data_IF_668988365635
#
_entry.id   IF_668988365635
#
_cell.length_a   1.000
_cell.length_b   1.000
_cell.length_c   1.000
_cell.angle_alpha   90.00
_cell.angle_beta   90.00
_cell.angle_gamma   90.00
#
_symmetry.space_group_name_H-M   'P 1'
#
loop_
_entity.id
_entity.type
_entity.pdbx_description
1 polymer ?
#
# COMPACT_ATOMS: atom_id res chain seq x y z
N UNK A 1 -6.80 2.03 12.16
CA UNK A 1 -7.75 2.52 11.43
C UNK A 1 -8.02 3.83 12.30
N UNK A 2 -7.90 4.76 11.33
CA UNK A 2 -8.75 7.01 11.73
C UNK A 2 -7.06 7.21 12.09
N UNK A 3 -5.99 6.89 11.77
CA UNK A 3 -4.62 7.38 11.58
C UNK A 3 -3.47 6.11 10.78
N UNK A 4 -2.42 7.44 10.04
CA UNK A 4 -1.88 6.91 9.69
C UNK A 4 -0.82 6.72 10.45
N UNK A 5 0.18 5.50 9.99
CA UNK A 5 1.05 4.99 11.49
C UNK A 5 2.60 5.87 10.83
N UNK A 6 2.77 7.06 11.25
CA UNK A 6 4.07 7.68 11.04
C UNK A 6 4.73 7.39 9.48
N UNK A 7 4.33 7.18 8.63
CA UNK A 7 4.55 7.58 7.24
C UNK A 7 4.87 8.97 7.00
N UNK A 8 6.37 9.80 7.12
CA UNK A 8 6.57 10.30 6.10
C UNK A 8 6.37 10.50 4.95
N UNK A 9 5.87 9.79 4.11
CA UNK A 9 5.96 9.95 2.25
C UNK A 9 5.36 11.39 1.84
N UNK A 10 6.68 12.21 1.45
CA UNK A 10 6.55 13.90 0.64
C UNK A 10 6.14 14.40 1.67
N UNK A 11 5.26 15.81 1.05
CA UNK A 11 5.25 16.83 1.89
C UNK A 11 3.69 16.69 2.83
N UNK A 12 2.83 15.06 2.48
CA UNK A 12 1.89 15.17 3.20
C UNK A 12 1.88 15.28 5.04
N UNK A 13 1.57 16.10 5.45
CA UNK A 13 0.63 16.50 6.64
C UNK A 13 -0.37 15.60 6.80
N UNK A 14 0.73 14.80 8.25
CA UNK A 14 -0.55 13.82 8.55
C UNK A 14 -1.70 14.19 8.78
N UNK A 15 -2.85 14.06 8.62
CA UNK A 15 -3.74 14.38 8.88
C UNK A 15 -4.75 13.04 9.62
N UNK A 16 -5.10 13.59 11.06
CA UNK A 16 -6.24 12.31 11.18
C UNK A 16 -7.62 12.49 11.09
N UNK A 17 -8.08 10.92 10.17
CA UNK A 17 -9.61 11.03 10.35
C UNK A 17 -10.33 11.85 10.75
N UNK A 18 -11.29 12.74 10.27
CA UNK A 18 -12.59 13.22 11.05
C UNK A 18 -13.49 12.72 10.36
N UNK A 19 -14.41 12.22 11.46
CA UNK A 19 -15.60 11.13 11.12
C UNK A 19 -15.55 10.36 11.97
N UNK A 20 -16.66 9.59 11.68
CA UNK A 20 -17.57 8.18 12.21
C UNK A 20 -16.98 7.30 12.07
N UNK A 21 -16.67 5.94 12.69
CA UNK A 21 -16.21 5.09 12.08
C UNK A 21 -17.34 3.66 12.61
N UNK A 22 -17.74 2.71 11.83
CA UNK A 22 -18.57 1.72 12.14
C UNK A 22 -18.88 0.39 11.99
N UNK A 23 -18.53 -0.54 11.87
CA UNK A 23 -18.96 -1.60 11.37
C UNK A 23 -17.82 -2.03 11.00
N UNK A 24 -16.48 -2.27 11.19
CA UNK A 24 -15.00 -2.69 10.55
C UNK A 24 -15.02 -4.63 10.08
N UNK A 25 -15.11 -4.26 8.59
CA UNK A 25 -15.29 -5.63 8.63
C UNK A 25 -13.83 -6.27 7.39
N UNK A 26 -13.18 -7.22 7.32
CA UNK A 26 -12.08 -7.15 6.67
C UNK A 26 -12.46 -8.99 6.06
N UNK A 27 -12.06 -9.44 4.48
CA UNK A 27 -12.82 -10.63 4.36
C UNK A 27 -11.54 -10.74 2.92
N UNK A 28 -10.96 -12.20 2.99
CA UNK A 28 -10.08 -12.43 2.33
C UNK A 28 -10.41 -12.60 0.73
N UNK A 29 -11.76 -12.66 0.37
CA UNK A 29 -12.32 -12.34 -0.77
C UNK A 29 -13.39 -11.08 -0.91
N UNK A 30 -12.78 -10.36 -2.10
CA UNK A 30 -13.72 -9.50 -2.74
C UNK A 30 -14.98 -9.21 -2.68
N UNK A 31 -15.97 -8.64 -2.19
CA UNK A 31 -17.67 -8.54 -1.86
C UNK A 31 -17.94 -8.07 -3.32
N UNK A 32 -18.80 -8.67 -3.59
CA UNK A 32 -19.60 -7.95 -5.18
C UNK A 32 -20.70 -6.66 -4.47
N UNK A 33 -20.61 -5.63 -5.58
CA UNK A 33 -21.66 -4.66 -5.39
C UNK A 33 -23.00 -5.11 -4.57
N UNK A 34 -23.90 -5.56 -4.96
CA UNK A 34 -24.72 -6.57 -4.23
C UNK A 34 -24.80 -6.34 -2.61
N UNK A 35 -23.98 -7.29 -2.44
CA UNK A 35 -23.47 -7.77 -0.86
C UNK A 35 -23.25 -6.35 -0.16
N UNK A 36 -22.34 -5.56 -0.84
CA UNK A 36 -21.91 -4.43 -0.45
C UNK A 36 -23.03 -3.83 0.19
N UNK A 37 -24.05 -3.17 -1.24
CA UNK A 37 -25.10 -2.77 -0.70
C UNK A 37 -26.44 -3.27 0.23
N UNK A 38 -26.32 -4.31 -0.09
CA UNK A 38 -27.26 -4.59 1.12
C UNK A 38 -26.55 -4.75 2.46
N UNK A 39 -25.43 -5.07 2.87
CA UNK A 39 -25.10 -4.88 4.00
C UNK A 39 -24.75 -3.45 4.61
N UNK A 40 -24.74 -2.44 3.44
CA UNK A 40 -25.01 -1.00 3.74
C UNK A 40 -26.59 -0.86 4.37
N UNK A 41 -27.70 -1.13 3.92
CA UNK A 41 -28.40 -1.25 4.02
C UNK A 41 -29.31 -1.52 5.31
N UNK A 42 -28.95 -3.00 5.46
CA UNK A 42 -29.87 -3.77 6.75
C UNK A 42 -28.67 -3.99 7.74
N UNK A 43 -27.22 -4.19 7.41
CA UNK A 43 -25.93 -4.22 8.33
C UNK A 43 -26.20 -6.19 8.13
N UNK A 44 -27.10 -6.86 7.33
CA UNK A 44 -26.60 -8.62 6.89
C UNK A 44 -25.03 -8.94 6.62
N UNK A 45 -24.44 -9.85 7.02
CA UNK A 45 -23.23 -10.04 6.67
C UNK A 45 -22.88 -10.53 5.38
N UNK A 46 -22.02 -10.35 4.98
CA UNK A 46 -21.19 -10.82 3.37
C UNK A 46 -20.91 -11.92 3.48
N UNK A 47 -20.48 -12.36 4.34
CA UNK A 47 -19.64 -14.22 4.91
C UNK A 47 -19.09 -13.65 6.39
N UNK A 48 -19.54 -15.64 6.59
CA UNK A 48 -19.42 -16.08 8.14
C UNK A 48 -17.75 -15.75 8.38
N UNK A 49 -16.99 -16.12 7.16
CA UNK A 49 -15.00 -16.17 7.22
C UNK A 49 -14.54 -14.29 7.16
N UNK A 50 -15.29 -13.58 7.87
CA UNK A 50 -14.40 -12.25 8.42
C UNK A 50 -13.27 -12.52 9.15
N UNK A 51 -12.39 -11.67 8.12
CA UNK A 51 -10.87 -11.71 9.42
C UNK A 51 -10.74 -10.87 10.26
N UNK A 52 -11.65 -10.18 10.06
CA UNK A 52 -11.83 -8.94 10.95
C UNK A 52 -13.27 -8.90 11.24
N UNK A 53 -13.91 -8.47 12.53
CA UNK A 53 -15.24 -8.30 12.40
C UNK A 53 -15.05 -7.26 14.06
N UNK A 54 -15.38 -6.10 13.70
CA UNK A 54 -15.65 -5.18 15.12
C UNK A 54 -16.33 -3.92 14.90
N UNK A 55 -17.65 -4.11 15.81
CA UNK A 55 -18.73 -3.26 15.78
C UNK A 55 -18.36 -2.13 16.32
N UNK A 56 -17.99 -1.68 17.33
CA UNK A 56 -17.47 -0.94 18.35
C UNK A 56 -18.65 -0.69 19.11
N UNK A 57 -19.89 -1.70 19.40
CA UNK A 57 -20.92 -1.54 19.92
C UNK A 57 -20.74 -1.40 21.83
N UNK A 58 -19.78 -2.28 22.12
CA UNK A 58 -19.39 -1.65 23.50
C UNK A 58 -17.80 -0.89 23.89
N UNK A 59 -17.78 0.20 22.89
CA UNK A 59 -16.39 1.12 23.22
C UNK A 59 -15.31 0.51 22.93
N UNK A 60 -14.98 -0.89 22.73
CA UNK A 60 -14.10 -1.33 22.34
C UNK A 60 -13.80 -1.90 20.87
N UNK A 61 -12.29 -1.95 20.95
CA UNK A 61 -12.11 -2.55 19.37
C UNK A 61 -12.07 -4.35 19.54
N UNK A 62 -12.66 -4.96 19.93
CA UNK A 62 -13.09 -6.54 20.23
C UNK A 62 -13.31 -6.92 18.47
N UNK A 63 -12.46 -7.83 18.42
CA UNK A 63 -12.99 -8.61 16.88
C UNK A 63 -13.71 -9.78 17.43
N UNK A 64 -14.63 -9.40 16.95
CA UNK A 64 -15.64 -11.00 16.99
C UNK A 64 -15.56 -12.07 15.72
N UNK A 65 -14.61 -11.99 14.75
CA UNK A 65 -14.17 -12.89 14.14
C UNK A 65 -13.75 -14.10 14.87
N UNK A 66 -13.29 -15.14 14.12
CA UNK A 66 -12.93 -16.35 14.69
C UNK A 66 -11.28 -16.13 15.07
N UNK A 67 -10.69 -15.13 14.38
CA UNK A 67 -9.28 -14.65 14.45
C UNK A 67 -9.03 -14.33 15.56
N UNK A 68 -9.77 -13.17 16.45
CA UNK A 68 -9.98 -12.61 17.72
C UNK A 68 -8.56 -12.21 17.40
N UNK A 69 -8.64 -10.79 16.29
CA UNK A 69 -7.37 -9.51 16.23
C UNK A 69 -8.14 -8.59 16.99
N UNK A 70 -8.27 -8.65 18.03
CA UNK A 70 -8.34 -7.54 19.31
C UNK A 70 -7.60 -6.33 18.86
N UNK A 71 -8.14 -5.29 18.40
CA UNK A 71 -7.50 -3.72 18.64
C UNK A 71 -7.93 -3.40 19.83
N UNK A 72 -6.74 -2.17 20.04
CA UNK A 72 -7.22 -0.98 21.08
C UNK A 72 -7.76 0.16 20.61
N UNK A 73 -8.88 1.22 21.25
CA UNK A 73 -9.03 1.90 20.83
C UNK A 73 -8.42 3.45 22.04
N UNK A 74 -7.67 4.07 21.10
CA UNK A 74 -6.53 4.94 21.92
C UNK A 74 -7.42 6.49 22.08
N UNK A 75 -8.54 6.62 20.76
CA UNK A 75 -9.13 7.91 20.81
C UNK A 75 -10.17 7.64 20.12
N UNK A 76 -11.32 8.70 20.27
CA UNK A 76 -12.54 8.74 19.63
C UNK A 76 -13.43 8.63 21.00
N UNK A 77 -15.07 9.06 20.27
CA UNK A 77 -16.08 9.53 21.14
C UNK A 77 -16.67 8.25 20.93
N UNK A 78 -17.31 7.63 21.38
CA UNK A 78 -18.68 6.30 21.37
C UNK A 78 -19.76 7.68 21.29
N UNK A 79 -20.67 6.98 19.60
CA UNK A 79 -21.90 7.93 19.44
C UNK A 79 -22.72 6.95 18.74
N UNK A 80 -24.02 6.93 18.90
CA UNK A 80 -24.92 6.35 17.85
C UNK A 80 -24.47 5.90 16.63
N UNK A 81 -24.50 4.90 16.33
CA UNK A 81 -23.49 4.79 14.44
C UNK A 81 -24.90 4.19 13.75
N UNK A 82 -24.92 3.86 12.48
CA UNK A 82 -26.22 2.98 11.91
C UNK A 82 -26.35 1.90 12.32
N UNK A 83 -25.70 1.08 13.31
CA UNK A 83 -25.82 0.13 13.42
C UNK A 83 -25.69 0.18 14.89
N UNK A 84 -25.91 0.01 15.90
CA UNK A 84 -25.22 0.46 16.97
C UNK A 84 -24.84 1.52 17.22
N UNK A 85 -23.34 1.31 17.65
CA UNK A 85 -22.77 2.23 18.28
C UNK A 85 -21.28 2.29 17.32
N UNK A 86 -20.95 3.83 17.17
CA UNK A 86 -20.01 3.64 16.39
C UNK A 86 -18.91 4.96 17.18
N UNK A 87 -17.77 4.73 16.69
CA UNK A 87 -16.59 5.56 17.08
C UNK A 87 -16.55 7.02 16.61
N UNK A 88 -16.73 7.91 17.24
CA UNK A 88 -16.40 9.54 16.34
C UNK A 88 -15.15 9.81 16.27
N UNK A 89 -14.02 10.66 15.19
CA UNK A 89 -12.87 11.00 15.56
C UNK A 89 -13.34 12.46 15.15
N UNK A 90 -12.81 13.29 15.79
CA UNK A 90 -12.49 14.93 15.54
C UNK A 90 -11.76 15.46 14.75
N UNK A 91 -10.30 14.60 13.97
CA UNK A 91 -9.31 14.97 13.34
C UNK A 91 -8.45 15.51 14.43
N UNK A 92 -7.43 16.31 13.66
CA UNK A 92 -6.70 17.12 14.62
C UNK A 92 -4.90 17.10 14.01
N UNK A 93 -4.15 17.95 14.05
CA UNK A 93 -2.84 17.81 13.86
C UNK A 93 -2.34 17.11 15.07
N UNK A 94 -1.99 15.97 15.43
CA UNK A 94 -1.35 15.31 16.02
C UNK A 94 -0.46 16.05 16.97
N UNK A 95 -0.86 16.20 18.53
CA UNK A 95 -0.32 17.24 19.05
C UNK A 95 0.81 16.62 20.02
N UNK A 96 2.38 16.72 19.40
CA UNK A 96 3.46 16.06 19.60
C UNK A 96 4.14 15.20 18.74
N UNK A 97 3.61 15.07 17.53
CA UNK A 97 4.95 14.62 16.62
C UNK A 97 5.62 15.67 16.84
N UNK A 98 6.48 15.72 17.71
CA UNK A 98 7.94 16.36 17.32
C UNK A 98 8.14 15.87 16.38
N UNK A 99 8.23 16.65 15.16
CA UNK A 99 8.76 16.41 14.04
C UNK A 99 10.36 16.97 13.88
N UNK A 100 11.08 16.58 15.12
CA UNK A 100 13.00 16.40 14.94
C UNK A 100 12.79 15.84 13.69
N UNK A 101 13.65 16.35 12.61
CA UNK A 101 14.20 15.22 12.04
C UNK A 101 15.15 14.50 13.04
N UNK A 102 14.93 13.09 12.56
CA UNK A 102 15.44 12.33 13.63
C UNK A 102 14.87 11.09 14.52
N UNK A 103 13.43 11.15 14.76
CA UNK A 103 12.74 10.14 15.54
C UNK A 103 12.32 8.89 14.27
N UNK A 104 13.11 9.29 13.10
CA UNK A 104 12.80 7.64 12.62
C UNK A 104 14.01 6.80 13.14
N UNK A 105 13.67 5.39 13.47
CA UNK A 105 14.50 4.56 13.77
C UNK A 105 15.48 4.03 12.51
N UNK A 106 15.82 4.46 11.76
CA UNK A 106 16.40 4.60 10.77
C UNK A 106 16.56 6.02 10.03
N UNK A 107 17.97 6.56 10.02
CA UNK A 107 18.30 7.97 8.69
C UNK A 107 18.43 7.39 7.86
N UNK A 108 17.54 7.74 6.73
CA UNK A 108 18.21 7.15 5.52
C UNK A 108 19.11 7.98 5.11
N UNK A 109 19.88 6.78 4.43
CA UNK A 109 21.78 7.58 4.16
C UNK A 109 20.99 8.29 2.80
N UNK A 110 20.40 8.29 1.91
CA UNK A 110 19.59 8.65 0.80
C UNK A 110 18.34 8.54 0.46
N UNK A 111 17.55 8.58 -0.67
CA UNK A 111 16.16 8.87 -0.92
C UNK A 111 15.93 9.29 -2.40
N UNK A 112 15.29 7.98 -3.07
CA UNK A 112 15.49 8.41 -4.75
C UNK A 112 14.12 7.90 -5.12
N UNK A 113 13.45 8.34 -5.78
CA UNK A 113 12.52 7.96 -6.54
C UNK A 113 12.88 7.14 -7.79
N UNK A 114 11.87 6.37 -7.77
CA UNK A 114 12.34 5.25 -9.19
C UNK A 114 11.07 5.10 -9.97
N UNK A 115 11.14 4.92 -11.20
CA UNK A 115 9.92 5.00 -11.86
C UNK A 115 9.33 3.32 -12.42
N UNK A 116 9.05 2.96 -11.00
CA UNK A 116 8.45 1.40 -11.00
C UNK A 116 7.73 1.10 -9.58
N UNK A 117 6.87 0.35 -9.98
CA UNK A 117 6.76 -0.15 -8.91
C UNK A 117 7.06 -1.37 -8.27
N UNK A 118 8.08 -1.31 -7.53
CA UNK A 118 9.28 -2.41 -7.10
C UNK A 118 8.54 -3.94 -6.60
N UNK A 119 8.23 -4.92 -7.06
CA UNK A 119 8.21 -6.47 -6.65
C UNK A 119 9.11 -7.51 -6.56
N UNK A 120 10.12 -7.00 -6.85
CA UNK A 120 11.44 -7.71 -6.53
C UNK A 120 12.64 -6.82 -6.10
N UNK A 121 13.20 -7.37 -5.47
CA UNK A 121 14.59 -7.21 -5.09
C UNK A 121 15.68 -7.40 -4.26
N UNK A 122 17.26 -7.73 -4.89
CA UNK A 122 17.95 -8.09 -3.99
C UNK A 122 19.29 -7.53 -3.98
N UNK A 123 19.81 -7.56 -2.88
CA UNK A 123 21.30 -6.82 -2.49
C UNK A 123 22.59 -7.64 -3.18
N UNK A 124 23.58 -7.28 -4.40
CA UNK A 124 24.59 -7.71 -4.55
C UNK A 124 25.50 -6.69 -4.73
N UNK A 125 26.58 -7.16 -4.17
CA UNK A 125 27.85 -6.17 -3.80
C UNK A 125 27.42 -5.00 -3.71
N UNK A 126 27.75 -3.87 -4.42
CA UNK A 126 27.54 -2.35 -4.12
C UNK A 126 26.51 -2.18 -4.58
N UNK A 127 25.47 -2.99 -4.80
CA UNK A 127 24.44 -2.65 -6.02
C UNK A 127 22.88 -2.92 -5.67
N UNK A 128 22.00 -2.32 -5.36
CA UNK A 128 20.84 -2.90 -5.20
C UNK A 128 19.96 -3.14 -6.69
N UNK A 129 19.67 -4.17 -6.65
CA UNK A 129 18.92 -4.83 -7.71
C UNK A 129 17.35 -4.63 -7.65
N UNK A 130 16.40 -3.76 -8.19
CA UNK A 130 15.16 -3.71 -8.26
C UNK A 130 14.31 -3.90 -9.20
N UNK A 131 13.39 -4.60 -9.64
CA UNK A 131 12.61 -5.06 -10.97
C UNK A 131 11.11 -4.40 -10.70
N UNK A 132 10.33 -4.30 -11.45
CA UNK A 132 8.95 -3.85 -11.37
C UNK A 132 7.95 -3.53 -12.92
N UNK A 133 6.86 -3.11 -12.59
CA UNK A 133 6.31 -2.25 -14.33
C UNK A 133 6.58 -1.08 -14.11
N UNK A 134 6.40 -0.22 -14.73
CA UNK A 134 6.03 0.90 -14.81
C UNK A 134 5.59 1.77 -13.54
N UNK A 135 5.90 2.30 -13.06
CA UNK A 135 4.81 3.62 -12.38
C UNK A 135 4.62 4.95 -13.28
N UNK A 136 3.52 5.38 -13.53
CA UNK A 136 2.88 5.84 -14.94
C UNK A 136 2.29 6.76 -13.88
N UNK A 137 1.88 7.25 -12.36
CA UNK A 137 0.76 8.11 -11.64
C UNK A 137 1.96 8.64 -10.88
N UNK A 138 2.48 9.86 -10.85
CA UNK A 138 2.73 10.82 -9.81
C UNK A 138 1.22 10.76 -9.11
N UNK A 139 0.96 10.14 -7.87
CA UNK A 139 -0.20 10.57 -6.93
C UNK A 139 0.10 11.54 -6.12
N UNK A 140 0.67 12.00 -5.74
CA UNK A 140 1.17 13.58 -5.14
C UNK A 140 0.78 14.86 -6.08
N UNK A 141 1.17 14.55 -6.93
CA UNK A 141 0.72 15.85 -8.24
C UNK A 141 -0.60 15.67 -8.82
N UNK A 142 -1.24 14.45 -8.86
CA UNK A 142 -2.65 14.63 -9.00
C UNK A 142 -3.62 14.12 -8.28
N UNK A 143 -3.46 14.03 -7.04
CA UNK A 143 -4.55 14.23 -5.75
C UNK A 143 -5.48 14.29 -5.81
N UNK A 144 -5.64 16.17 -6.31
CA UNK A 144 -6.65 16.86 -6.27
C UNK A 144 -7.57 16.61 -7.42
N UNK A 145 -6.86 16.65 -8.71
CA UNK A 145 -7.30 15.63 -9.92
C UNK A 145 -8.38 14.53 -9.91
N UNK A 146 -7.53 13.79 -8.96
CA UNK A 146 -8.58 12.08 -8.91
C UNK A 146 -9.64 12.42 -7.87
N UNK A 147 -9.27 13.51 -7.24
CA UNK A 147 -11.24 13.80 -6.22
C UNK A 147 -11.86 14.53 -7.17
N UNK A 148 -11.75 14.89 -8.53
CA UNK A 148 -12.49 15.93 -9.14
C UNK A 148 -12.71 15.03 -10.39
N UNK A 149 -12.24 13.84 -10.13
CA UNK A 149 -12.44 12.75 -11.73
C UNK A 149 -12.57 13.17 -12.96
N UNK A 150 -11.22 13.88 -12.89
CA UNK A 150 -10.59 14.39 -14.00
C UNK A 150 -10.52 13.13 -15.28
N UNK A 151 -10.48 13.73 -16.75
CA UNK A 151 -11.12 12.78 -17.36
C UNK A 151 -9.27 12.01 -17.72
N UNK A 152 -8.45 13.05 -17.76
CA UNK A 152 -7.05 12.94 -17.82
C UNK A 152 -6.24 12.10 -16.91
N UNK A 153 -6.89 12.10 -16.01
CA UNK A 153 -6.40 11.40 -14.72
C UNK A 153 -6.90 9.51 -14.73
N UNK A 154 -8.02 9.85 -15.39
CA UNK A 154 -9.01 8.45 -15.41
C UNK A 154 -8.24 7.83 -16.56
N UNK A 155 -7.83 8.54 -17.81
CA UNK A 155 -6.98 7.67 -18.62
C UNK A 155 -5.59 7.28 -17.97
N UNK A 156 -4.88 8.30 -17.59
CA UNK A 156 -3.84 7.51 -16.44
C UNK A 156 -3.64 6.36 -15.37
N UNK A 157 -5.02 6.41 -15.03
CA UNK A 157 -4.94 5.25 -14.04
C UNK A 157 -5.42 3.88 -14.83
N UNK A 158 -5.90 4.08 -15.90
CA UNK A 158 -6.07 3.06 -16.97
C UNK A 158 -5.02 2.28 -17.34
N UNK A 159 -3.90 3.56 -17.96
CA UNK A 159 -2.11 2.95 -17.99
C UNK A 159 -2.18 2.55 -16.85
N UNK A 160 -2.06 2.99 -15.55
CA UNK A 160 -1.61 2.67 -14.77
C UNK A 160 -1.96 0.90 -14.46
N UNK A 161 -3.25 0.57 -14.92
CA UNK A 161 -4.00 -0.80 -14.13
C UNK A 161 -3.55 -1.75 -15.45
N UNK A 162 -3.07 -1.41 -16.60
CA UNK A 162 -2.52 -2.02 -17.95
C UNK A 162 -0.89 -2.34 -17.58
N UNK A 163 -0.06 -1.42 -16.80
CA UNK A 163 1.29 -1.94 -16.66
C UNK A 163 1.26 -2.60 -15.41
N UNK A 164 0.45 -2.42 -14.88
CA UNK A 164 0.67 -3.60 -13.45
C UNK A 164 0.34 -4.68 -13.82
N UNK A 165 -0.87 -4.69 -14.50
CA UNK A 165 -1.29 -6.20 -15.07
C UNK A 165 -0.08 -6.43 -16.47
N UNK A 166 0.63 -6.15 -16.67
CA UNK A 166 2.14 -6.20 -17.51
C UNK A 166 1.64 -6.03 -18.90
N UNK A 167 1.35 -4.77 -19.38
CA UNK A 167 0.54 -4.66 -20.56
C UNK A 167 2.14 -3.82 -21.21
N UNK A 168 2.92 -3.33 -20.19
CA UNK A 168 4.27 -2.52 -20.41
C UNK A 168 5.58 -3.07 -20.16
N UNK A 169 5.26 -4.87 -19.70
CA UNK A 169 6.38 -5.48 -18.98
C UNK A 169 6.90 -4.83 -17.70
N UNK A 170 8.14 -5.08 -17.49
CA UNK A 170 8.69 -4.40 -16.36
C UNK A 170 10.27 -3.91 -16.55
N UNK A 171 10.98 -3.18 -15.05
CA UNK A 171 12.00 -2.75 -15.52
C UNK A 171 12.99 -3.16 -14.37
N UNK A 172 13.97 -3.34 -14.61
CA UNK A 172 15.26 -3.70 -13.58
C UNK A 172 15.96 -2.62 -14.01
N UNK A 173 16.20 -2.20 -12.82
CA UNK A 173 17.48 -1.43 -12.31
C UNK A 173 18.58 -1.60 -11.06
N UNK A 174 18.92 -0.88 -11.72
CA UNK A 174 20.72 -1.24 -10.72
C UNK A 174 20.83 0.00 -10.14
N UNK A 175 20.81 0.02 -8.79
CA UNK A 175 21.06 0.88 -7.97
C UNK A 175 22.16 0.90 -6.91
N UNK A 176 22.99 2.17 -7.11
CA UNK A 176 24.18 2.02 -6.01
C UNK A 176 23.63 2.03 -4.97
N UNK A 177 24.16 1.68 -3.92
CA UNK A 177 23.91 1.73 -2.26
C UNK A 177 24.56 2.67 -1.91
N UNK A 178 25.41 2.97 -2.38
CA UNK A 178 26.19 4.79 -1.49
C UNK A 178 25.39 5.58 -1.76
N UNK A 179 25.05 5.57 -3.51
CA UNK A 179 24.70 7.54 -3.94
C UNK A 179 23.31 7.33 -4.32
N UNK A 180 22.10 5.95 -4.14
CA UNK A 180 21.61 5.83 -4.92
C UNK A 180 20.96 5.97 -6.37
N UNK A 181 22.05 6.30 -6.79
CA UNK A 181 22.29 6.56 -8.28
C UNK A 181 21.68 5.32 -8.70
N UNK A 182 20.40 5.24 -9.77
CA UNK A 182 20.29 3.71 -11.02
C UNK A 182 21.57 4.15 -12.21
N UNK A 183 22.48 3.33 -12.29
CA UNK A 183 23.60 3.01 -13.02
C UNK A 183 22.99 1.90 -14.28
N UNK A 184 22.69 1.46 -13.91
CA UNK A 184 21.69 0.55 -15.38
C UNK A 184 20.59 0.11 -15.07
N UNK A 185 19.35 -0.02 -16.39
CA UNK A 185 18.10 0.06 -16.40
C UNK A 185 18.47 -1.19 -17.49
N UNK A 186 17.84 -2.50 -17.46
CA UNK A 186 17.28 -3.33 -18.51
C UNK A 186 15.32 -3.51 -18.59
N UNK A 187 15.06 -3.36 -19.58
CA UNK A 187 13.62 -3.41 -19.99
C UNK A 187 13.59 -5.27 -20.21
N UNK A 188 12.35 -5.48 -19.82
CA UNK A 188 12.02 -6.91 -19.74
C UNK A 188 10.63 -6.92 -20.03
N UNK A 189 10.10 -8.18 -21.00
CA UNK A 189 8.71 -7.96 -21.78
C UNK A 189 7.53 -8.63 -20.45
N UNK A 190 7.98 -8.73 -19.55
CA UNK A 190 7.04 -10.25 -18.72
C UNK A 190 7.29 -9.26 -17.25
N UNK A 191 6.25 -9.62 -16.32
CA UNK A 191 6.06 -9.07 -15.16
C UNK A 191 7.17 -9.95 -14.04
N UNK A 192 7.74 -9.38 -13.38
CA UNK A 192 8.49 -10.59 -12.07
C UNK A 192 7.24 -10.71 -11.24
N UNK A 193 7.66 -11.97 -10.68
CA UNK A 193 7.00 -12.74 -9.59
C UNK A 193 7.28 -11.65 -8.10
N UNK A 194 6.41 -11.44 -7.29
CA UNK A 194 6.62 -11.51 -5.99
C UNK A 194 7.79 -11.79 -5.25
N UNK A 195 8.65 -10.91 -4.79
CA UNK A 195 9.84 -11.32 -4.02
C UNK A 195 10.76 -12.44 -4.99
N UNK A 196 10.83 -12.76 -6.01
CA UNK A 196 10.60 -13.39 -7.18
C UNK A 196 12.20 -13.08 -7.76
N UNK A 197 13.38 -12.35 -6.73
CA UNK A 197 14.45 -12.23 -7.24
C UNK A 197 15.54 -12.71 -6.28
N UNK A 198 16.66 -13.23 -6.61
CA UNK A 198 18.11 -13.88 -5.80
C UNK A 198 19.16 -13.62 -6.65
N UNK A 199 20.24 -13.51 -5.85
CA UNK A 199 21.73 -13.33 -6.36
C UNK A 199 22.48 -14.68 -6.00
N UNK A 200 23.50 -15.24 -6.20
CA UNK A 200 24.37 -16.35 -6.78
C UNK A 200 24.86 -16.89 -7.50
N UNK A 201 26.47 -16.68 -6.93
CA UNK A 201 27.72 -16.79 -7.57
C UNK A 201 28.16 -16.02 -8.74
N UNK A 202 27.50 -14.43 -8.60
CA UNK A 202 28.01 -13.25 -9.28
C UNK A 202 26.52 -13.68 -10.42
N UNK A 203 25.63 -13.95 -10.27
CA UNK A 203 24.35 -13.91 -10.99
C UNK A 203 23.59 -13.35 -10.30
N UNK A 204 22.75 -13.04 -11.28
CA UNK A 204 20.80 -12.41 -10.78
C UNK A 204 19.87 -13.69 -11.65
N UNK A 205 19.25 -13.96 -10.41
CA UNK A 205 17.70 -14.79 -10.96
C UNK A 205 16.75 -13.64 -10.93
N UNK A 206 15.78 -14.47 -11.50
CA UNK A 206 14.33 -13.65 -11.94
C UNK A 206 13.40 -14.70 -12.05
N UNK A 207 12.41 -15.03 -11.51
CA UNK A 207 11.04 -15.75 -11.45
C UNK A 207 10.01 -15.10 -12.12
N UNK A 208 9.48 -14.92 -12.97
CA UNK A 208 8.14 -14.22 -13.86
C UNK A 208 7.10 -15.18 -13.83
N UNK A 209 5.98 -13.83 -14.13
CA UNK A 209 4.41 -14.58 -13.81
C UNK A 209 4.46 -15.44 -15.19
N UNK A 210 4.77 -15.34 -15.85
CA UNK A 210 4.75 -16.52 -17.54
C UNK A 210 5.84 -17.98 -16.93
N UNK A 211 6.07 -17.73 -15.81
CA UNK A 211 6.31 -19.22 -15.40
C UNK A 211 8.00 -19.54 -16.00
N UNK A 212 8.75 -18.28 -16.31
CA UNK A 212 9.95 -18.36 -16.63
C UNK A 212 10.87 -17.99 -15.02
N UNK A 213 12.79 -18.24 -15.72
CA UNK A 213 13.24 -17.92 -15.18
C UNK A 213 14.73 -17.10 -15.93
N UNK A 214 14.56 -15.70 -15.76
CA UNK A 214 15.56 -15.07 -16.22
C UNK A 214 17.25 -15.11 -15.28
N UNK A 215 18.39 -15.49 -15.82
CA UNK A 215 19.55 -15.42 -15.56
C UNK A 215 20.36 -14.29 -16.25
N UNK A 216 20.47 -13.71 -15.35
CA UNK A 216 21.73 -12.52 -15.70
C UNK A 216 22.96 -12.34 -15.11
N UNK A 217 23.63 -12.82 -15.70
CA UNK A 217 25.50 -13.07 -15.66
C UNK A 217 26.05 -11.20 -15.78
N UNK A 218 26.89 -11.43 -15.21
CA UNK A 218 27.98 -9.97 -15.09
C UNK A 218 29.28 -10.73 -16.49
N UNK A 219 29.53 -9.67 -17.31
CA UNK A 219 30.54 -9.94 -18.08
C UNK A 219 31.79 -9.81 -17.10
#
# INVERSE_FOLDING_TARGET
VGTDAQSSVGNYTETQFTGAIDEVRLYFQAATSEQIAKRYEDGSEISADAVLAVSFDDGSARDHSTYRNNGTVSQGKLIDGKFGKALQFSGGKRRGANTTPGNSLVDPKWTQDVPIYVRARVLGGSNLFIVGPPDVIDEESTFQQLSERDQAVQELLAQQDAALEGEDGSLLLSVNIDTGEVEHRVRLETLPAWDAMSGAGGQLFLSTLDGSVICFAGE
#
